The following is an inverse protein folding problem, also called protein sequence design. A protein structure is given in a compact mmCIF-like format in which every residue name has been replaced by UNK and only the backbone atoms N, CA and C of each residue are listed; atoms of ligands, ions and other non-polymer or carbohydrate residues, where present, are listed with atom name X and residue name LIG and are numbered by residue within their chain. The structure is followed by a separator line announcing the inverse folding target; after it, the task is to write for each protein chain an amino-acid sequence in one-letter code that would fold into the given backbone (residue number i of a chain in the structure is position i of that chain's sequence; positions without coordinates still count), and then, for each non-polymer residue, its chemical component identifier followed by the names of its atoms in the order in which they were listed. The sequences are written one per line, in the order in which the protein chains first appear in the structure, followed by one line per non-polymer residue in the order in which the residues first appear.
data_IF_519874289957
#
_entry.id   IF_519874289957
#
_cell.length_a   1.000
_cell.length_b   1.000
_cell.length_c   1.000
_cell.angle_alpha   90.00
_cell.angle_beta   90.00
_cell.angle_gamma   90.00
#
_symmetry.space_group_name_H-M   'P 1'
#
loop_
_entity.id
_entity.type
_entity.pdbx_description
1 polymer ?
#
# COMPACT_ATOMS: atom_id res chain seq x y z
N UNK A 1 -9.78 7.69 -2.66
CA UNK A 1 -9.90 6.58 -3.81
C UNK A 1 -10.81 5.94 -3.24
N UNK A 2 -10.92 5.08 -4.39
CA UNK A 2 -11.68 3.65 -4.29
C UNK A 2 -10.74 3.20 -5.19
N UNK A 3 -10.56 1.27 -4.51
CA UNK A 3 -9.94 0.39 -5.45
C UNK A 3 -10.20 0.22 -7.19
N UNK A 4 -11.52 0.22 -7.49
CA UNK A 4 -11.60 0.41 -8.61
C UNK A 4 -11.63 1.71 -9.25
N UNK A 5 -11.08 2.80 -8.61
CA UNK A 5 -10.26 3.75 -9.74
C UNK A 5 -9.16 3.73 -9.40
N UNK A 6 -8.59 3.02 -9.07
CA UNK A 6 -7.11 2.57 -8.87
C UNK A 6 -6.83 1.53 -9.84
N UNK A 7 -7.36 0.70 -10.32
CA UNK A 7 -7.46 -0.26 -11.27
C UNK A 7 -7.87 0.22 -12.63
N UNK A 8 -8.41 1.11 -12.91
CA UNK A 8 -9.22 2.04 -14.26
C UNK A 8 -7.90 2.93 -14.71
N UNK A 9 -7.48 3.14 -13.30
CA UNK A 9 -6.47 4.53 -14.35
C UNK A 9 -5.83 4.11 -14.96
N UNK A 10 -4.99 4.87 -16.44
CA UNK A 10 -4.52 4.69 -17.57
C UNK A 10 -3.76 5.83 -17.81
N UNK A 11 -2.27 6.00 -17.28
CA UNK A 11 -1.34 4.90 -16.98
C UNK A 11 -1.44 4.72 -15.63
N UNK A 12 -1.37 3.09 -15.35
CA UNK A 12 -1.01 2.76 -14.16
C UNK A 12 -0.12 3.34 -12.91
N UNK A 13 -0.13 4.21 -12.11
CA UNK A 13 0.49 4.99 -11.45
C UNK A 13 1.60 3.75 -10.62
N UNK A 14 2.74 3.62 -11.14
CA UNK A 14 3.86 2.75 -10.40
C UNK A 14 3.76 2.49 -9.04
N UNK A 15 3.46 3.75 -8.28
CA UNK A 15 3.36 4.03 -6.84
C UNK A 15 1.98 4.94 -5.93
N UNK A 16 1.52 4.02 -5.13
CA UNK A 16 -0.07 4.94 -4.74
C UNK A 16 0.48 5.44 -3.15
N UNK A 17 0.10 6.86 -2.85
CA UNK A 17 -0.10 7.50 -1.66
C UNK A 17 -0.07 6.31 -0.69
N UNK A 18 -0.15 7.04 1.08
CA UNK A 18 -0.42 5.88 2.05
C UNK A 18 -2.29 7.27 2.38
N UNK A 19 -2.16 8.21 1.91
CA UNK A 19 -3.30 8.28 2.22
C UNK A 19 -4.28 8.04 1.17
N UNK A 20 -4.31 7.53 0.02
CA UNK A 20 -4.68 7.00 -0.74
C UNK A 20 -5.15 5.27 -0.75
N UNK A 21 -4.10 5.05 -0.33
CA UNK A 21 -4.31 3.30 -0.23
C UNK A 21 -4.27 2.98 1.39
N UNK A 22 -4.64 4.43 2.57
CA UNK A 22 -5.16 3.77 3.74
C UNK A 22 -6.92 4.35 3.72
N UNK A 23 -7.40 4.91 2.26
CA UNK A 23 -8.63 5.36 1.89
C UNK A 23 -9.44 3.79 1.41
N UNK A 24 -8.51 3.26 0.54
CA UNK A 24 -8.91 1.82 -0.17
C UNK A 24 -9.08 0.57 1.32
N UNK A 25 -8.21 1.07 2.39
CA UNK A 25 -8.13 -0.48 3.03
C UNK A 25 -9.12 0.13 3.91
N UNK A 26 -9.87 1.36 3.98
CA UNK A 26 -10.77 1.74 5.30
C UNK A 26 -10.42 2.09 6.48
N UNK A 27 -9.17 2.02 6.41
CA UNK A 27 -8.20 2.41 7.67
C UNK A 27 -7.60 4.24 7.98
N UNK A 28 -6.88 4.04 9.29
CA UNK A 28 -6.53 5.37 8.93
C UNK A 28 -5.27 5.41 8.52
N UNK A 29 -4.70 6.64 7.89
CA UNK A 29 -3.05 6.83 7.84
C UNK A 29 -2.16 6.32 8.49
N UNK A 30 -2.47 6.53 10.04
CA UNK A 30 -0.92 6.28 11.07
C UNK A 30 -1.37 4.88 10.97
N UNK A 31 -1.94 3.96 10.76
CA UNK A 31 -2.15 2.69 10.71
C UNK A 31 -1.29 1.85 9.58
N UNK A 32 -1.51 2.73 8.76
CA UNK A 32 -0.83 1.69 7.56
C UNK A 32 0.52 2.10 7.78
N UNK A 33 0.53 3.23 8.11
CA UNK A 33 2.72 3.82 8.34
C UNK A 33 2.75 3.25 9.26
N UNK A 34 2.18 3.13 10.02
CA UNK A 34 3.09 2.00 11.52
C UNK A 34 3.35 0.65 10.86
N UNK A 35 2.32 -0.05 10.09
CA UNK A 35 2.28 -1.32 9.56
C UNK A 35 3.38 -1.13 8.58
N UNK A 36 3.68 -0.20 7.46
CA UNK A 36 4.92 -0.14 6.79
C UNK A 36 6.22 0.02 7.56
N UNK A 37 6.43 0.62 8.80
CA UNK A 37 7.38 0.71 9.42
C UNK A 37 7.76 -0.58 9.65
N UNK A 38 7.01 -1.38 10.66
CA UNK A 38 7.16 -2.36 10.85
C UNK A 38 7.41 -3.65 10.31
N UNK A 39 7.20 -3.47 8.66
CA UNK A 39 7.62 -4.58 7.73
C UNK A 39 6.32 -5.68 7.63
N UNK A 40 5.11 -5.06 8.25
CA UNK A 40 3.59 -5.74 8.27
C UNK A 40 3.46 -6.11 6.98
N UNK A 41 3.61 -5.36 5.83
CA UNK A 41 2.73 -5.69 4.42
C UNK A 41 3.52 -5.99 3.63
N UNK A 42 3.32 -7.22 3.09
CA UNK A 42 4.18 -7.21 0.97
C UNK A 42 4.44 -6.60 0.60
N UNK A 43 3.46 -5.37 0.11
CA UNK A 43 3.22 -4.49 -0.68
C UNK A 43 3.90 -2.77 -0.76
N UNK A 44 4.40 -2.81 0.15
CA UNK A 44 5.26 -1.45 0.21
C UNK A 44 6.30 -1.73 1.82
N UNK A 45 6.55 -0.23 1.94
CA UNK A 45 7.99 -0.44 3.26
C UNK A 45 8.25 1.50 3.89
N UNK A 46 7.88 1.30 4.99
CA UNK A 46 8.59 3.05 5.17
C UNK A 46 9.95 2.88 5.36
N UNK A 47 10.43 3.74 5.06
CA UNK A 47 12.39 4.09 4.88
C UNK A 47 12.31 5.06 6.31
N UNK A 48 13.03 5.03 6.90
CA UNK A 48 13.47 6.26 8.03
C UNK A 48 15.26 7.35 7.14
N UNK A 49 15.06 8.23 6.91
CA UNK A 49 16.15 9.06 6.42
C UNK A 49 15.99 9.95 7.62
N UNK A 50 16.04 11.18 6.78
CA UNK A 50 15.73 12.78 7.99
C UNK A 50 14.56 12.76 8.31
N UNK A 51 12.98 12.38 7.83
CA UNK A 51 11.92 12.18 7.86
C UNK A 51 11.05 10.63 7.52
N UNK A 52 10.19 9.91 8.05
CA UNK A 52 9.64 8.87 7.16
C UNK A 52 9.28 9.05 5.97
N UNK A 53 9.82 8.17 4.98
CA UNK A 53 8.81 8.24 3.27
C UNK A 53 8.69 6.72 2.82
N UNK A 54 7.47 6.91 2.51
CA UNK A 54 6.67 5.66 2.10
C UNK A 54 6.90 5.42 0.68
N UNK A 55 7.12 3.75 0.87
CA UNK A 55 7.00 3.26 -0.94
C UNK A 55 5.93 2.51 -0.51
N UNK A 56 4.86 2.53 -1.72
CA UNK A 56 3.91 1.35 -1.71
C UNK A 56 3.49 1.21 -3.55
N UNK A 57 4.07 -0.35 -3.42
CA UNK A 57 3.84 -0.50 -5.19
C UNK A 57 2.12 -0.79 -5.43
N UNK A 58 1.64 -0.43 -6.42
CA UNK A 58 0.38 -0.17 -6.53
C UNK A 58 -0.20 -1.76 -6.80
N UNK A 59 0.79 -2.39 -7.68
CA UNK A 59 0.61 -3.60 -8.36
C UNK A 59 0.47 -4.84 -7.19
N UNK A 60 1.22 -4.98 -6.09
CA UNK A 60 1.20 -5.40 -5.25
C UNK A 60 0.21 -5.13 -4.21
N UNK A 61 -0.18 -4.19 -4.50
CA UNK A 61 -0.98 -2.97 -3.56
C UNK A 61 -2.52 -3.66 -4.00
N UNK A 62 -3.06 -3.87 -4.53
CA UNK A 62 -4.22 -4.34 -5.68
C UNK A 62 -3.74 -6.07 -5.54
N UNK A 63 -3.13 -6.63 -6.02
CA UNK A 63 -3.19 -8.26 -5.19
C UNK A 63 -3.32 -8.35 -3.98
N UNK A 64 -3.19 -7.81 -3.04
CA UNK A 64 -3.08 -7.51 -1.74
C UNK A 64 -4.45 -7.26 -1.39
N UNK A 65 -5.35 -6.42 -2.27
CA UNK A 65 -6.49 -6.25 -2.09
C UNK A 65 -7.49 -6.97 -2.63
N UNK A 66 -7.40 -7.72 -3.40
CA UNK A 66 -8.01 -8.45 -4.08
C UNK A 66 -7.71 -10.39 -3.70
N UNK A 67 -7.36 -10.34 -2.73
CA UNK A 67 -6.86 -11.70 -2.48
C UNK A 67 -5.73 -12.50 -2.55
N UNK A 68 -5.11 -11.84 -3.96
CA UNK A 68 -4.23 -12.46 -4.73
C UNK A 68 -2.78 -13.07 -4.15
N UNK A 69 -2.92 -12.03 -2.94
CA UNK A 69 -1.21 -12.88 -2.14
C UNK A 69 -1.27 -13.91 -1.71
N UNK A 70 -0.41 -14.89 -2.67
CA UNK A 70 -0.19 -15.99 -1.24
C UNK A 70 0.57 -15.66 -0.16
N UNK A 71 -0.48 -16.16 0.94
CA UNK A 71 -0.05 -15.89 2.82
C UNK A 71 1.24 -16.80 2.50
N UNK A 72 2.77 -16.56 2.32
CA UNK A 72 3.84 -17.60 2.22
C UNK A 72 3.91 -17.51 3.60
N UNK A 73 3.55 -18.39 4.44
CA UNK A 73 3.66 -19.26 5.64
C UNK A 73 5.57 -19.04 6.00
N UNK A 74 5.66 -18.48 6.76
CA UNK A 74 7.00 -18.74 7.49
C UNK A 74 6.89 -20.23 8.32
#
# INVERSE_FOLDING_TARGET
MTLQELINMKPRPMRVKVTDAAAIMEVNPRFLQMGLQQGKFPFGCGVEMKEWSYYINTERFIRYMTGQTICSKW
#
